data_IF_213239448998
#
_entry.id   IF_213239448998
#
_cell.length_a   1.000
_cell.length_b   1.000
_cell.length_c   1.000
_cell.angle_alpha   90.00
_cell.angle_beta   90.00
_cell.angle_gamma   90.00
#
_symmetry.space_group_name_H-M   'P 1'
#
loop_
_entity.id
_entity.type
_entity.pdbx_description
1 polymer ?
#
# COMPACT_ATOMS: atom_id res chain seq x y z
N UNK A 1 18.73 -4.39 -71.59
CA UNK A 1 19.15 -3.16 -71.12
C UNK A 1 18.24 -2.65 -69.51
N UNK A 2 19.41 -2.67 -68.65
CA UNK A 2 18.98 -3.04 -67.44
C UNK A 2 19.10 -1.74 -66.78
N UNK A 3 18.30 -0.73 -66.52
CA UNK A 3 18.17 0.46 -66.00
C UNK A 3 18.76 0.44 -64.13
N UNK A 4 19.69 0.41 -63.53
CA UNK A 4 19.98 0.46 -62.05
C UNK A 4 19.29 1.69 -61.74
N UNK A 5 18.19 1.52 -60.56
CA UNK A 5 17.67 2.89 -59.62
C UNK A 5 18.72 2.87 -58.76
N UNK A 6 19.01 3.81 -58.85
CA UNK A 6 20.03 3.94 -56.99
C UNK A 6 18.97 4.61 -55.98
N UNK A 7 18.70 4.40 -54.87
CA UNK A 7 18.36 4.72 -54.07
C UNK A 7 18.85 5.52 -53.30
N UNK A 8 18.73 6.70 -52.68
CA UNK A 8 19.57 7.78 -51.94
C UNK A 8 18.44 7.51 -50.71
N UNK A 9 19.08 7.16 -49.32
CA UNK A 9 18.93 6.43 -47.99
C UNK A 9 19.29 8.21 -47.57
N UNK A 10 18.26 9.14 -47.36
CA UNK A 10 18.71 10.29 -46.67
C UNK A 10 18.38 9.85 -45.18
N UNK A 11 19.71 9.88 -44.35
CA UNK A 11 19.82 9.78 -42.59
C UNK A 11 19.51 10.98 -42.51
N UNK A 12 18.04 10.91 -41.51
CA UNK A 12 17.47 12.01 -40.83
C UNK A 12 17.99 11.84 -38.96
N UNK A 13 18.89 12.87 -38.92
CA UNK A 13 19.28 13.06 -37.51
C UNK A 13 18.59 13.27 -37.00
N UNK A 14 17.51 12.34 -35.68
CA UNK A 14 17.31 13.12 -34.82
C UNK A 14 18.11 13.59 -33.19
N UNK A 15 17.91 15.08 -33.50
CA UNK A 15 18.35 15.51 -32.32
C UNK A 15 18.06 15.68 -30.92
N UNK A 16 18.37 14.24 -29.74
CA UNK A 16 17.56 14.32 -28.63
C UNK A 16 18.09 15.62 -27.63
N UNK A 17 17.12 16.54 -27.78
CA UNK A 17 17.51 17.43 -26.76
C UNK A 17 17.09 17.26 -25.14
N UNK A 18 18.29 16.90 -24.36
CA UNK A 18 18.26 16.42 -23.20
C UNK A 18 18.20 17.67 -22.54
N UNK A 19 16.77 17.82 -21.96
CA UNK A 19 16.38 18.36 -20.87
C UNK A 19 17.46 18.16 -19.78
N UNK A 20 18.60 19.16 -19.81
CA UNK A 20 19.55 19.10 -18.25
C UNK A 20 18.34 19.68 -17.51
N UNK A 21 17.25 19.41 -16.77
CA UNK A 21 16.98 19.74 -15.35
C UNK A 21 18.48 19.57 -14.03
N UNK A 22 19.19 20.57 -14.24
CA UNK A 22 20.21 20.74 -13.01
C UNK A 22 19.38 21.33 -12.00
N UNK A 23 19.05 19.89 -11.22
CA UNK A 23 18.38 19.91 -9.75
C UNK A 23 19.95 19.70 -8.90
N UNK A 24 20.11 20.86 -8.29
CA UNK A 24 21.03 20.67 -7.06
C UNK A 24 21.35 19.52 -6.61
N UNK A 25 22.49 18.68 -6.97
CA UNK A 25 22.25 17.49 -6.18
C UNK A 25 22.58 17.60 -4.66
N UNK A 26 21.34 17.68 -4.03
CA UNK A 26 21.27 17.15 -2.75
C UNK A 26 21.98 15.62 -2.83
N UNK A 27 22.74 15.29 -1.88
CA UNK A 27 23.34 14.45 -1.76
C UNK A 27 22.60 13.47 -0.28
N UNK A 28 21.67 12.98 -1.44
CA UNK A 28 20.77 12.03 -0.24
C UNK A 28 21.00 10.43 -0.45
N UNK A 29 21.70 10.14 0.56
CA UNK A 29 22.47 9.09 0.31
C UNK A 29 21.58 7.87 0.18
N UNK A 30 22.08 7.35 -1.61
CA UNK A 30 21.18 6.87 -2.66
C UNK A 30 20.59 5.31 -1.80
N UNK A 31 19.90 5.38 -0.71
CA UNK A 31 19.01 4.55 -0.08
C UNK A 31 18.01 4.91 0.73
N UNK A 32 17.91 6.05 1.52
CA UNK A 32 16.89 6.53 2.26
C UNK A 32 15.40 6.97 1.21
N UNK A 33 15.75 7.62 0.40
CA UNK A 33 14.55 7.96 -0.24
C UNK A 33 13.95 7.09 -1.46
N UNK A 34 14.29 5.85 -1.56
CA UNK A 34 13.27 4.93 -1.55
C UNK A 34 12.10 4.27 -0.79
N UNK A 35 12.79 4.31 0.36
CA UNK A 35 12.27 3.63 1.61
C UNK A 35 11.14 4.66 2.63
N UNK A 36 9.32 4.08 2.15
CA UNK A 36 8.61 5.00 3.21
C UNK A 36 9.25 5.25 4.57
N UNK A 37 9.00 6.13 5.73
CA UNK A 37 9.21 5.76 7.31
C UNK A 37 7.96 5.08 7.82
N UNK A 38 7.79 4.50 8.91
CA UNK A 38 6.48 4.04 9.29
C UNK A 38 5.79 4.91 10.26
N UNK A 39 4.20 5.21 10.22
CA UNK A 39 4.24 6.10 11.18
C UNK A 39 4.27 5.63 12.47
N UNK A 40 4.47 6.42 13.34
CA UNK A 40 4.75 6.83 14.85
C UNK A 40 3.88 6.04 15.17
N UNK A 41 4.26 4.97 16.50
CA UNK A 41 3.74 4.49 16.91
C UNK A 41 2.94 5.01 17.80
N UNK A 42 1.61 5.76 17.97
CA UNK A 42 0.73 6.60 18.76
C UNK A 42 1.00 5.99 20.16
N UNK A 43 1.85 6.04 20.95
CA UNK A 43 2.05 5.87 22.00
C UNK A 43 0.38 5.76 22.62
N UNK A 44 -0.20 4.70 22.91
CA UNK A 44 -1.86 4.77 23.18
C UNK A 44 -2.34 6.19 24.25
N UNK A 45 -3.78 6.87 23.53
CA UNK A 45 -3.65 7.75 24.33
C UNK A 45 -4.72 6.90 25.81
N UNK A 46 -3.97 7.72 26.73
CA UNK A 46 -4.05 7.52 28.13
C UNK A 46 -5.80 7.03 28.26
N UNK A 47 -6.27 5.52 29.02
CA UNK A 47 -6.83 4.79 28.91
C UNK A 47 -7.88 5.60 29.55
N UNK A 48 -8.92 6.21 29.08
CA UNK A 48 -10.00 7.23 29.54
C UNK A 48 -10.40 5.86 31.45
N UNK A 49 -9.95 7.14 32.21
CA UNK A 49 -9.78 6.44 33.64
C UNK A 49 -11.47 6.22 33.68
N UNK A 50 -11.85 4.69 34.52
CA UNK A 50 -12.66 4.28 34.58
C UNK A 50 -14.19 5.25 34.99
N UNK A 51 -14.92 5.43 33.89
CA UNK A 51 -16.31 5.64 34.61
C UNK A 51 -17.41 4.53 34.59
N UNK A 52 -17.43 4.46 36.15
CA UNK A 52 -18.36 2.99 36.67
C UNK A 52 -19.26 2.83 35.86
N UNK A 53 -19.49 1.03 36.03
CA UNK A 53 -20.77 0.59 35.62
C UNK A 53 -21.96 1.02 35.66
N UNK A 54 -22.34 1.00 34.25
CA UNK A 54 -23.74 0.72 34.11
C UNK A 54 -24.16 -0.38 33.25
N UNK A 55 -25.27 -0.92 33.54
CA UNK A 55 -25.85 -2.16 32.77
C UNK A 55 -25.76 -2.77 31.25
N UNK A 56 -25.45 -3.86 30.83
CA UNK A 56 -25.47 -4.35 29.64
C UNK A 56 -26.85 -3.83 28.49
N UNK A 57 -26.41 -2.70 27.79
CA UNK A 57 -26.69 -2.25 26.30
C UNK A 57 -26.00 -3.42 25.47
N UNK A 58 -26.19 -3.97 24.42
CA UNK A 58 -25.45 -4.58 23.60
C UNK A 58 -24.50 -3.33 23.23
N UNK A 59 -22.99 -4.02 23.49
CA UNK A 59 -21.78 -2.63 22.91
C UNK A 59 -21.94 -2.97 21.58
N UNK A 60 -22.24 -1.47 20.97
CA UNK A 60 -21.82 -1.32 20.22
C UNK A 60 -20.04 -1.27 20.42
N UNK A 61 -19.92 -1.67 19.05
CA UNK A 61 -17.96 -1.54 19.09
C UNK A 61 -17.76 -0.60 19.60
N UNK A 62 -16.48 -0.63 20.13
CA UNK A 62 -15.72 1.07 20.47
C UNK A 62 -15.75 1.57 19.26
N UNK A 63 -15.74 2.73 18.89
CA UNK A 63 -15.45 3.54 17.58
C UNK A 63 -13.59 3.64 17.36
N UNK A 64 -13.58 3.22 16.96
CA UNK A 64 -12.32 3.14 16.03
C UNK A 64 -11.50 4.30 15.88
N UNK A 65 -10.37 4.42 16.71
CA UNK A 65 -10.15 6.04 17.05
C UNK A 65 -9.07 5.80 15.69
N UNK A 66 -9.65 6.37 14.82
CA UNK A 66 -8.63 6.64 13.47
C UNK A 66 -9.35 6.33 12.04
N UNK A 67 -8.89 6.11 11.05
CA UNK A 67 -9.46 6.31 9.65
C UNK A 67 -9.09 4.75 9.57
N UNK A 68 -10.34 3.44 9.11
CA UNK A 68 -9.73 2.10 8.93
C UNK A 68 -8.56 1.89 7.65
N UNK A 69 -9.09 2.94 6.69
CA UNK A 69 -8.46 2.84 5.36
C UNK A 69 -6.89 3.13 5.94
N UNK A 70 -6.32 3.91 6.49
CA UNK A 70 -5.20 4.40 6.99
C UNK A 70 -4.12 2.72 7.83
N UNK A 71 -5.34 2.60 8.78
CA UNK A 71 -4.94 1.28 8.96
C UNK A 71 -4.66 0.15 8.45
N UNK A 72 -5.80 -0.01 7.08
CA UNK A 72 -5.22 -0.73 6.51
C UNK A 72 -3.68 -0.92 5.65
N UNK A 73 -3.49 0.42 5.05
CA UNK A 73 -2.15 1.09 4.94
C UNK A 73 -0.91 0.77 5.75
N UNK A 74 -0.85 0.97 7.00
CA UNK A 74 0.14 1.18 7.85
C UNK A 74 0.75 -0.91 8.09
N UNK A 75 -0.50 -1.77 8.30
CA UNK A 75 -0.58 -2.97 8.33
C UNK A 75 0.50 -3.32 7.06
N UNK A 76 -0.14 -3.20 6.10
CA UNK A 76 0.25 -3.71 4.58
C UNK A 76 1.73 -3.29 4.51
N UNK A 77 2.09 -1.88 4.99
CA UNK A 77 3.52 -1.35 4.48
C UNK A 77 4.26 -2.16 5.78
N UNK A 78 3.98 -2.46 6.73
CA UNK A 78 4.66 -3.13 7.90
C UNK A 78 4.84 -4.27 7.67
N UNK A 79 3.67 -5.47 7.00
CA UNK A 79 4.00 -6.52 7.06
C UNK A 79 4.72 -6.39 5.41
N UNK A 80 4.61 -5.91 4.71
CA UNK A 80 5.40 -5.82 3.55
C UNK A 80 7.13 -5.74 3.46
N UNK A 81 7.32 -4.88 4.42
CA UNK A 81 8.66 -4.97 4.66
C UNK A 81 9.57 -6.06 5.40
N UNK A 82 8.73 -6.40 6.30
CA UNK A 82 8.76 -7.64 7.11
C UNK A 82 8.88 -8.89 6.32
N UNK A 83 8.49 -9.12 5.26
CA UNK A 83 8.41 -10.22 4.00
C UNK A 83 9.24 -9.98 3.12
N UNK A 84 9.52 -8.96 3.00
CA UNK A 84 10.15 -8.31 1.48
C UNK A 84 11.54 -9.32 1.18
N UNK A 85 12.14 -9.79 2.77
CA UNK A 85 13.17 -10.97 2.61
C UNK A 85 13.32 -11.90 1.90
N UNK A 86 12.12 -12.62 1.87
CA UNK A 86 11.83 -13.83 1.35
C UNK A 86 12.03 -13.87 0.01
N UNK A 87 12.64 -15.20 -0.80
CA UNK A 87 12.85 -14.84 -2.05
C UNK A 87 11.76 -15.43 -2.94
N UNK A 88 10.63 -15.64 -2.71
CA UNK A 88 9.52 -15.64 -3.24
C UNK A 88 9.10 -14.30 -4.19
N UNK A 89 7.91 -14.84 -5.36
CA UNK A 89 7.45 -14.05 -6.09
C UNK A 89 6.96 -12.95 -5.16
N UNK A 90 7.12 -11.43 -6.11
CA UNK A 90 5.97 -10.32 -5.39
C UNK A 90 5.00 -10.75 -4.76
N UNK A 91 3.56 -11.46 -5.70
CA UNK A 91 2.69 -11.58 -5.65
C UNK A 91 1.68 -12.61 -4.62
N UNK A 92 2.98 -13.68 -4.43
CA UNK A 92 3.09 -14.67 -3.49
C UNK A 92 3.26 -14.00 -2.07
N UNK A 93 4.22 -13.17 -1.61
CA UNK A 93 4.97 -11.91 -0.86
C UNK A 93 3.59 -11.46 -0.98
N UNK A 94 3.07 -10.65 -1.10
CA UNK A 94 1.80 -9.85 -1.19
C UNK A 94 0.36 -10.65 -1.06
N UNK A 95 0.36 -11.76 -1.10
CA UNK A 95 -0.87 -12.92 -0.17
C UNK A 95 -0.88 -12.80 0.74
N UNK A 96 0.34 -13.31 1.27
CA UNK A 96 0.76 -13.41 2.89
C UNK A 96 0.47 -12.44 3.52
N UNK A 97 1.19 -11.33 2.77
CA UNK A 97 0.80 -9.59 3.36
C UNK A 97 -0.57 -9.44 3.65
N UNK A 98 -1.34 -9.59 2.49
CA UNK A 98 -3.25 -9.53 2.71
C UNK A 98 -3.48 -10.09 3.50
N UNK A 99 -3.40 -11.35 3.86
CA UNK A 99 -3.80 -12.85 5.17
C UNK A 99 -2.88 -11.93 6.36
N UNK A 100 -2.13 -11.73 6.55
CA UNK A 100 -1.73 -10.95 7.42
C UNK A 100 -2.59 -9.76 8.33
N UNK A 101 -2.89 -8.87 7.21
CA UNK A 101 -3.79 -7.53 7.27
C UNK A 101 -5.09 -8.06 7.09
N UNK A 102 -5.65 -9.18 6.75
CA UNK A 102 -6.96 -9.36 6.94
C UNK A 102 -7.85 -8.54 8.23
N UNK A 103 -7.60 -8.69 9.60
CA UNK A 103 -8.31 -8.31 10.95
C UNK A 103 -8.63 -6.86 10.50
N UNK A 104 -7.69 -6.38 9.64
CA UNK A 104 -7.41 -4.42 9.41
C UNK A 104 -8.36 -4.43 8.16
N UNK A 105 -8.22 -5.31 6.95
CA UNK A 105 -9.37 -5.12 6.41
C UNK A 105 -10.76 -5.35 6.09
N UNK A 106 -10.65 -6.36 7.22
CA UNK A 106 -12.75 -6.52 7.51
C UNK A 106 -13.10 -5.73 8.14
N UNK A 107 -12.19 -4.63 9.49
CA UNK A 107 -12.62 -3.87 10.10
C UNK A 107 -12.81 -2.70 9.27
N UNK A 108 -12.00 -2.55 7.56
CA UNK A 108 -12.25 -1.48 6.91
C UNK A 108 -13.56 -1.35 6.25
N UNK A 109 -13.82 -2.90 5.90
CA UNK A 109 -15.27 -3.32 4.86
C UNK A 109 -16.32 -3.24 5.99
N UNK A 110 -16.13 -3.59 7.22
CA UNK A 110 -17.39 -3.12 8.53
C UNK A 110 -17.65 -1.63 8.32
N UNK A 111 -17.00 -0.98 8.53
CA UNK A 111 -17.22 0.84 8.48
C UNK A 111 -17.76 0.87 7.28
N UNK A 112 -16.74 0.95 5.99
CA UNK A 112 -17.62 1.21 4.61
C UNK A 112 -19.45 0.66 4.72
N UNK A 113 -19.58 -0.62 5.08
CA UNK A 113 -21.02 -1.29 5.31
C UNK A 113 -21.81 -0.15 5.92
N UNK A 114 -21.00 -0.38 7.49
CA UNK A 114 -22.03 0.89 8.24
C UNK A 114 -22.40 2.26 7.70
N UNK A 115 -21.72 2.98 7.09
CA UNK A 115 -21.57 3.93 6.17
C UNK A 115 -22.52 3.94 5.07
N UNK A 116 -22.97 2.81 4.55
CA UNK A 116 -23.74 2.34 3.75
C UNK A 116 -22.84 2.27 1.97
N UNK A 117 -21.78 1.83 2.21
CA UNK A 117 -21.04 2.08 1.15
C UNK A 117 -20.90 0.23 0.23
N UNK A 118 -21.38 -0.43 1.45
CA UNK A 118 -21.33 -1.92 1.06
C UNK A 118 -22.52 -2.17 0.28
N UNK A 119 -23.25 -1.33 -0.60
CA UNK A 119 -23.96 -1.90 -1.66
C UNK A 119 -24.02 -2.75 -2.72
N UNK A 120 -24.64 -3.50 -3.56
CA UNK A 120 -24.63 -4.27 -4.49
C UNK A 120 -24.38 -3.30 -6.01
N UNK A 121 -23.83 -1.47 -5.41
CA UNK A 121 -23.91 -1.15 -6.63
C UNK A 121 -22.39 -1.02 -7.39
N UNK A 122 -22.82 -1.23 -8.46
CA UNK A 122 -21.32 -1.40 -9.06
C UNK A 122 -20.83 0.01 -9.62
N UNK A 123 -19.39 0.33 -9.83
CA UNK A 123 -18.90 0.90 -10.69
C UNK A 123 -17.22 0.38 -11.28
N UNK A 124 -17.14 1.34 -12.12
CA UNK A 124 -15.78 0.71 -13.03
C UNK A 124 -14.30 0.92 -11.73
N UNK A 125 -13.49 0.18 -11.65
CA UNK A 125 -12.88 0.14 -10.83
C UNK A 125 -11.59 0.88 -10.92
N UNK A 126 -11.28 1.95 -9.57
CA UNK A 126 -10.18 2.68 -10.46
C UNK A 126 -8.94 2.09 -10.35
N UNK A 127 -8.44 0.60 -9.82
CA UNK A 127 -7.61 0.64 -9.96
C UNK A 127 -7.18 -0.25 -11.86
N UNK A 128 -7.84 -1.04 -12.49
CA UNK A 128 -8.41 -1.97 -13.78
C UNK A 128 -9.57 -1.75 -14.48
N UNK A 129 -10.51 -0.83 -14.44
CA UNK A 129 -11.46 -0.41 -15.13
C UNK A 129 -13.13 -1.23 -15.26
N UNK A 130 -12.37 -2.47 -13.96
CA UNK A 130 -13.27 -3.67 -14.33
C UNK A 130 -14.78 -3.26 -13.25
N UNK A 131 -15.86 -3.80 -13.90
CA UNK A 131 -17.08 -3.28 -12.90
C UNK A 131 -16.68 -3.98 -11.52
N UNK A 132 -17.17 -3.15 -10.10
CA UNK A 132 -16.66 -3.97 -9.05
C UNK A 132 -17.46 -3.26 -7.92
N UNK A 133 -17.78 -3.74 -6.58
CA UNK A 133 -18.47 -3.07 -6.09
C UNK A 133 -17.50 -2.72 -4.71
N UNK A 134 -17.83 -1.58 -3.96
CA UNK A 134 -16.91 -0.68 -3.22
C UNK A 134 -16.07 -1.70 -2.34
N UNK A 135 -16.73 -2.76 -1.55
CA UNK A 135 -16.14 -4.50 -0.93
C UNK A 135 -14.95 -4.68 -1.81
N UNK A 136 -15.13 -4.79 -2.85
CA UNK A 136 -14.17 -5.55 -4.15
C UNK A 136 -12.90 -5.08 -4.15
N UNK A 137 -13.39 -3.51 -4.51
CA UNK A 137 -12.21 -1.98 -4.68
C UNK A 137 -11.01 -2.40 -3.77
N UNK A 138 -11.60 -2.25 -2.05
CA UNK A 138 -11.04 -2.54 -0.71
C UNK A 138 -9.76 -3.85 -1.28
N UNK A 139 -10.19 -4.95 -1.38
CA UNK A 139 -9.16 -5.62 -2.11
C UNK A 139 -8.51 -5.61 -3.14
N UNK A 140 -8.91 -5.36 -4.05
CA UNK A 140 -7.92 -4.75 -5.39
C UNK A 140 -7.23 -3.74 -4.92
N UNK A 141 -7.79 -2.51 -4.25
CA UNK A 141 -6.57 -1.90 -3.73
C UNK A 141 -5.63 -2.40 -2.55
N UNK A 142 -6.06 -3.06 -1.67
CA UNK A 142 -4.99 -3.35 -0.70
C UNK A 142 -3.95 -4.51 -1.43
N UNK A 143 -4.45 -5.31 -2.23
CA UNK A 143 -3.70 -6.32 -2.81
C UNK A 143 -2.53 -5.36 -3.88
N UNK A 144 -2.74 -4.61 -4.27
CA UNK A 144 -2.20 -3.74 -5.39
C UNK A 144 -0.94 -2.52 -4.38
N UNK A 145 -1.57 -1.92 -3.17
CA UNK A 145 -0.40 -1.52 -2.15
C UNK A 145 0.48 -2.31 -1.37
N UNK A 146 0.04 -3.95 -1.53
CA UNK A 146 1.41 -5.03 -0.70
C UNK A 146 1.81 -5.09 -1.82
N UNK A 147 1.72 -5.91 -3.42
CA UNK A 147 2.56 -5.78 -4.00
C UNK A 147 3.38 -4.07 -4.24
N UNK A 148 3.03 -2.94 -4.14
CA UNK A 148 4.05 -1.64 -3.90
C UNK A 148 4.98 -1.80 -3.16
N UNK A 149 4.28 -2.75 -1.78
CA UNK A 149 5.19 -2.22 -0.89
C UNK A 149 6.26 -3.25 -0.83
N UNK A 150 5.93 -4.65 -1.03
CA UNK A 150 6.98 -5.59 -1.06
C UNK A 150 8.15 -4.99 -2.50
N UNK A 151 7.37 -4.63 -3.49
CA UNK A 151 8.85 -4.34 -4.74
C UNK A 151 9.52 -2.69 -4.33
N UNK A 152 8.83 -1.96 -3.25
CA UNK A 152 9.70 -0.52 -2.87
C UNK A 152 10.20 -1.46 -1.99
N UNK A 153 10.47 -2.67 -0.78
CA UNK A 153 11.27 -2.60 0.08
C UNK A 153 12.03 -3.64 -0.45
N UNK A 154 12.56 -4.34 -1.41
CA UNK A 154 13.70 -4.98 -2.13
C UNK A 154 13.93 -3.89 -3.02
N UNK A 155 13.61 -3.33 -3.44
CA UNK A 155 14.17 -2.45 -5.04
C UNK A 155 15.29 -1.10 -3.86
N UNK A 156 14.86 -0.48 -2.60
CA UNK A 156 15.37 0.16 -1.56
C UNK A 156 15.65 -0.44 -0.37
N UNK A 157 15.70 -1.78 -0.63
CA UNK A 157 16.76 -2.36 0.48
C UNK A 157 16.42 -2.16 1.96
N UNK A 158 15.02 -2.18 2.22
CA UNK A 158 14.40 -0.95 3.32
C UNK A 158 14.62 -2.07 4.13
N UNK A 159 14.64 -1.18 5.63
CA UNK A 159 15.01 -2.12 7.46
C UNK A 159 13.12 -2.68 7.21
N UNK A 160 13.46 -3.80 7.73
CA UNK A 160 11.90 -4.63 8.25
C UNK A 160 11.80 -3.91 9.50
N UNK A 161 10.06 -3.55 9.65
CA UNK A 161 9.99 -2.67 11.61
C UNK A 161 10.29 -4.09 12.46
N UNK A 162 10.91 -3.35 13.80
CA UNK A 162 11.23 -4.56 14.70
C UNK A 162 9.55 -5.17 15.12
N UNK A 163 10.23 -6.42 15.36
CA UNK A 163 9.17 -7.33 15.80
C UNK A 163 8.55 -7.52 17.32
N UNK A 164 7.82 -7.84 17.28
CA UNK A 164 6.85 -8.14 19.11
C UNK A 164 6.18 -9.70 18.54
N UNK A 165 6.49 -10.98 19.52
CA UNK A 165 5.63 -12.11 19.34
C UNK A 165 5.23 -12.35 17.73
N UNK A 166 6.87 -12.24 16.56
CA UNK A 166 6.38 -12.48 15.54
C UNK A 166 5.35 -11.64 14.44
N UNK A 167 4.92 -10.55 15.61
CA UNK A 167 4.05 -9.24 14.64
C UNK A 167 5.10 -7.96 14.67
N UNK A 168 4.95 -7.16 13.61
CA UNK A 168 5.16 -5.96 13.36
C UNK A 168 4.96 -4.92 14.53
N UNK A 169 5.83 -4.01 14.70
CA UNK A 169 5.54 -3.32 16.26
C UNK A 169 4.69 -2.32 15.96
N UNK A 170 3.96 -1.52 16.61
CA UNK A 170 3.08 -0.42 15.81
C UNK A 170 1.51 -1.08 14.94
N UNK A 171 1.36 -2.19 15.01
CA UNK A 171 -0.28 -2.72 14.22
C UNK A 171 -1.09 -2.21 15.80
N UNK A 172 -2.05 -2.07 15.29
CA UNK A 172 -3.47 -2.19 16.14
C UNK A 172 -3.86 -2.58 16.08
N UNK A 173 -4.32 -3.58 17.09
CA UNK A 173 -4.64 -4.96 17.48
C UNK A 173 -6.12 -4.46 17.25
#
# INVERSE_FOLDING_TARGET
MATLRAVVLTAASLSLAACNNTHPATTASGNGARCLPFPPVNAAAPAPAAASAQAPALAAAPPIAGDPAAAVEDCLHRWSYTLASSTDDANQVATAVMAACGPSIARWNQAAVANGEGGPDTAPSLMNGQETTPLTEHFIFAQGRAIFYVVQARAGKCAAPPLSNGTPVGLAD
#
